data_IF_436524031550
#
_entry.id   IF_436524031550
#
_cell.length_a   1.000
_cell.length_b   1.000
_cell.length_c   1.000
_cell.angle_alpha   90.00
_cell.angle_beta   90.00
_cell.angle_gamma   90.00
#
_symmetry.space_group_name_H-M   'P 1'
#
loop_
_entity.id
_entity.type
_entity.pdbx_description
1 polymer ?
#
# COMPACT_ATOMS: atom_id res chain seq x y z
N UNK A 1 5.42 22.38 -14.36
CA UNK A 1 6.18 21.26 -13.71
C UNK A 1 5.17 21.50 -12.46
N UNK A 2 4.42 20.15 -12.52
CA UNK A 2 4.19 20.16 -11.42
C UNK A 2 5.22 18.89 -10.71
N UNK A 3 5.40 19.97 -9.23
CA UNK A 3 6.64 19.12 -8.77
C UNK A 3 6.23 17.89 -7.87
N UNK A 4 6.78 16.81 -8.56
CA UNK A 4 6.80 15.69 -7.91
C UNK A 4 6.72 15.57 -6.05
N UNK A 5 5.80 15.72 -5.22
CA UNK A 5 5.43 15.53 -3.99
C UNK A 5 6.52 14.61 -3.27
N UNK A 6 7.31 14.50 -2.89
CA UNK A 6 8.06 13.44 -1.58
C UNK A 6 7.29 13.05 -0.83
N UNK A 7 7.65 11.81 -0.60
CA UNK A 7 6.28 11.41 1.04
C UNK A 7 6.40 10.00 1.10
N UNK A 8 6.25 9.84 2.60
CA UNK A 8 6.18 8.65 3.08
C UNK A 8 5.08 7.62 3.18
N UNK A 9 4.85 6.81 3.09
CA UNK A 9 4.02 5.74 2.80
C UNK A 9 3.60 4.43 3.64
N UNK A 10 3.17 4.98 4.99
CA UNK A 10 3.99 3.39 5.66
C UNK A 10 2.66 2.42 5.47
N UNK A 11 2.52 1.12 5.12
CA UNK A 11 1.63 0.62 5.46
C UNK A 11 1.66 -0.78 6.47
N UNK A 12 0.63 -0.98 6.87
CA UNK A 12 0.24 -2.37 7.44
C UNK A 12 -0.56 -3.23 7.08
N UNK A 13 -0.17 -4.51 6.59
CA UNK A 13 -0.98 -5.55 6.36
C UNK A 13 -1.73 -6.59 6.89
N UNK A 14 -2.59 -7.42 6.78
CA UNK A 14 -3.16 -9.07 7.77
C UNK A 14 -3.46 -9.27 6.33
N UNK A 15 -2.95 -10.47 6.83
CA UNK A 15 -3.57 -12.12 5.48
C UNK A 15 -3.22 -13.36 6.06
N UNK A 16 -3.78 -14.43 4.90
CA UNK A 16 -3.08 -15.54 5.08
C UNK A 16 -2.89 -15.94 3.42
N UNK A 17 -2.55 -17.36 3.79
CA UNK A 17 -1.76 -18.64 2.39
C UNK A 17 -2.94 -19.31 2.28
N UNK A 18 -2.61 -19.82 0.82
CA UNK A 18 -3.34 -20.92 0.82
C UNK A 18 -2.68 -21.36 -0.56
N UNK A 19 -1.37 -22.53 -0.39
CA UNK A 19 -0.39 -22.66 -1.31
C UNK A 19 0.49 -21.15 -1.47
N UNK A 20 0.88 -20.93 -3.11
CA UNK A 20 1.64 -20.35 -3.32
C UNK A 20 0.18 -18.75 -3.13
N UNK A 21 -0.97 -18.90 -3.42
CA UNK A 21 -1.73 -17.82 -3.15
C UNK A 21 -1.72 -16.87 -1.64
N UNK A 22 -1.27 -15.39 -1.72
CA UNK A 22 -1.78 -14.64 -0.55
C UNK A 22 -2.71 -13.80 -1.01
N UNK A 23 -3.68 -13.72 0.24
CA UNK A 23 -4.81 -12.99 0.27
C UNK A 23 -4.73 -11.96 1.32
N UNK A 24 -4.17 -10.62 1.18
CA UNK A 24 -4.25 -9.80 2.05
C UNK A 24 -5.12 -8.85 2.18
N UNK A 25 -5.68 -7.91 3.33
CA UNK A 25 -5.93 -6.37 3.18
C UNK A 25 -5.30 -5.88 3.83
N UNK A 26 -4.84 -4.45 3.52
CA UNK A 26 -3.98 -3.76 3.88
C UNK A 26 -4.50 -2.18 3.80
N UNK A 27 -4.28 -1.11 5.24
CA UNK A 27 -4.43 0.44 4.99
C UNK A 27 -2.80 0.99 4.95
N UNK A 28 -2.88 2.00 4.24
CA UNK A 28 -1.83 2.91 3.39
C UNK A 28 -2.07 4.27 3.80
N UNK A 29 -1.11 5.23 4.47
CA UNK A 29 -1.13 6.10 4.96
C UNK A 29 0.06 7.04 4.16
N UNK A 30 -0.31 8.14 3.24
CA UNK A 30 0.22 8.42 2.61
C UNK A 30 0.57 10.09 3.33
N UNK A 31 1.89 10.59 3.44
CA UNK A 31 2.31 11.69 4.48
C UNK A 31 3.34 12.60 3.49
N UNK A 32 3.38 13.93 3.55
CA UNK A 32 4.31 14.79 2.70
C UNK A 32 5.31 14.84 3.87
N UNK A 33 6.45 15.12 3.71
CA UNK A 33 8.23 15.34 3.73
C UNK A 33 8.04 16.78 4.58
N UNK A 34 7.54 17.82 3.15
CA UNK A 34 7.08 19.11 4.01
C UNK A 34 5.36 19.69 3.77
N UNK A 35 5.29 20.00 5.10
CA UNK A 35 3.97 20.29 4.79
C UNK A 35 3.89 21.72 3.97
N UNK A 36 2.79 21.06 2.35
CA UNK A 36 2.54 21.88 1.55
C UNK A 36 1.71 23.12 2.54
N UNK A 37 1.41 24.65 1.56
CA UNK A 37 0.43 25.66 1.85
C UNK A 37 -0.95 25.09 2.56
N UNK A 38 -1.19 24.18 1.62
CA UNK A 38 -1.92 23.13 1.80
C UNK A 38 -2.38 21.63 2.49
N UNK A 39 -2.64 21.19 3.36
CA UNK A 39 -2.29 20.06 4.21
C UNK A 39 -3.10 18.94 3.50
N UNK A 40 -2.49 18.15 2.51
CA UNK A 40 -3.37 16.71 2.24
C UNK A 40 -3.36 15.59 2.96
N UNK A 41 -4.00 14.93 2.56
CA UNK A 41 -4.22 13.74 3.72
C UNK A 41 -4.93 12.54 3.14
N UNK A 42 -3.94 11.41 2.71
CA UNK A 42 -4.41 10.59 1.53
C UNK A 42 -4.45 9.20 2.78
N UNK A 43 -5.32 8.61 2.91
CA UNK A 43 -5.69 7.02 2.97
C UNK A 43 -6.11 5.77 2.68
N UNK A 44 -5.73 5.17 2.29
CA UNK A 44 -6.21 3.24 1.24
C UNK A 44 -6.30 2.67 2.18
N UNK A 45 -7.57 1.51 2.22
CA UNK A 45 -7.60 0.21 2.60
C UNK A 45 -7.79 -0.23 0.89
N UNK A 46 -6.99 -1.79 1.06
CA UNK A 46 -6.80 -2.50 0.05
C UNK A 46 -7.02 -4.06 0.53
N UNK A 47 -7.45 -4.54 -0.73
CA UNK A 47 -7.10 -5.79 -0.48
C UNK A 47 -6.55 -6.66 -2.15
N UNK A 48 -5.61 -7.37 -1.82
CA UNK A 48 -4.93 -8.03 -3.00
C UNK A 48 -4.86 -9.53 -2.68
N UNK A 49 -4.63 -9.92 -3.83
CA UNK A 49 -3.97 -11.42 -4.08
C UNK A 49 -2.84 -11.09 -5.10
N UNK A 50 -2.12 -12.17 -4.48
CA UNK A 50 -0.50 -12.09 -4.78
C UNK A 50 0.02 -13.56 -4.53
N UNK A 51 0.63 -13.64 -6.06
CA UNK A 51 1.23 -15.46 -6.24
C UNK A 51 2.69 -15.35 -5.69
N UNK A 52 3.15 -15.63 -4.70
CA UNK A 52 4.69 -16.10 -4.90
C UNK A 52 5.05 -17.17 -5.34
N UNK A 53 5.85 -17.26 -6.30
CA UNK A 53 6.55 -18.00 -7.30
C UNK A 53 7.79 -18.97 -6.23
N UNK A 54 7.11 -20.15 -6.31
CA UNK A 54 8.68 -20.99 -5.64
C UNK A 54 9.86 -21.12 -6.53
N UNK A 55 10.69 -20.75 -5.73
CA UNK A 55 12.47 -21.12 -6.46
C UNK A 55 13.17 -22.28 -5.69
N UNK A 56 12.61 -23.02 -5.08
CA UNK A 56 13.34 -24.06 -3.88
C UNK A 56 14.65 -23.28 -3.47
N UNK A 57 14.16 -21.90 -3.37
CA UNK A 57 15.07 -21.04 -2.71
C UNK A 57 14.55 -19.87 -1.11
N UNK A 58 15.27 -19.62 -0.59
CA UNK A 58 14.39 -18.22 0.55
C UNK A 58 14.12 -17.32 -0.71
N UNK A 59 14.66 -16.92 -1.29
CA UNK A 59 14.26 -15.93 -2.34
C UNK A 59 12.93 -15.88 -3.18
N UNK A 60 11.81 -15.38 -2.98
CA UNK A 60 10.58 -15.55 -3.33
C UNK A 60 10.14 -14.23 -4.23
N UNK A 61 10.23 -14.37 -5.53
CA UNK A 61 9.59 -13.51 -6.08
C UNK A 61 8.15 -13.23 -6.25
N UNK A 62 7.61 -12.37 -6.42
CA UNK A 62 5.81 -12.23 -5.94
C UNK A 62 5.47 -11.03 -7.29
N UNK A 63 3.91 -11.61 -7.53
CA UNK A 63 2.97 -10.52 -8.53
C UNK A 63 1.74 -10.28 -7.84
N UNK A 64 1.20 -9.07 -8.01
CA UNK A 64 -0.01 -9.46 -7.66
C UNK A 64 -0.57 -8.49 -7.96
N UNK A 65 -2.36 -8.22 -7.84
CA UNK A 65 -3.06 -7.56 -8.11
C UNK A 65 -3.74 -6.39 -6.72
N UNK A 66 -4.24 -5.61 -6.65
CA UNK A 66 -4.68 -4.57 -5.62
C UNK A 66 -6.17 -4.16 -6.13
N UNK A 67 -6.79 -4.25 -5.08
CA UNK A 67 -8.37 -2.89 -5.52
C UNK A 67 -8.47 -2.15 -3.95
N UNK A 68 -8.69 -1.12 -4.20
CA UNK A 68 -8.59 -0.02 -3.26
C UNK A 68 -9.40 0.76 -3.05
N UNK A 69 -9.61 1.25 -1.70
CA UNK A 69 -10.73 2.80 -1.55
C UNK A 69 -9.72 3.43 -1.10
N UNK A 70 -10.00 4.61 -1.87
CA UNK A 70 -8.46 5.68 -1.53
C UNK A 70 -9.07 6.89 -1.08
N UNK A 71 -9.41 7.76 -0.01
CA UNK A 71 -9.56 8.89 0.49
C UNK A 71 -8.52 9.89 0.65
N UNK A 72 -9.34 11.17 -0.07
CA UNK A 72 -8.12 12.35 0.24
C UNK A 72 -9.10 13.63 1.13
N UNK A 73 -8.50 14.30 1.57
CA UNK A 73 -8.78 15.18 2.42
C UNK A 73 -8.02 16.40 2.36
N UNK A 74 -8.83 17.15 2.11
CA UNK A 74 -8.27 18.51 2.12
C UNK A 74 -8.37 19.52 3.11
N UNK A 75 -7.24 19.69 4.19
CA UNK A 75 -7.68 21.01 5.03
C UNK A 75 -7.62 22.35 4.59
N UNK A 76 -9.04 22.89 4.18
CA UNK A 76 -8.18 24.79 4.20
C UNK A 76 -8.75 25.49 4.71
N UNK A 77 -8.13 25.76 6.24
CA UNK A 77 -7.94 26.54 7.12
C UNK A 77 -8.85 26.93 8.05
N UNK A 78 -10.34 26.74 7.69
CA UNK A 78 -11.71 26.88 8.10
C UNK A 78 -12.61 25.62 7.95
N UNK A 79 -13.36 24.96 8.84
CA UNK A 79 -14.24 24.34 9.05
C UNK A 79 -14.57 23.41 7.85
N UNK A 80 -14.11 23.92 6.43
CA UNK A 80 -15.01 22.76 5.47
C UNK A 80 -13.54 21.83 4.88
N UNK A 81 -14.17 20.12 5.31
CA UNK A 81 -13.02 19.10 5.43
C UNK A 81 -13.70 18.78 3.91
N UNK A 82 -13.39 18.74 2.49
CA UNK A 82 -13.11 18.30 1.35
C UNK A 82 -13.16 16.67 1.26
N UNK A 83 -14.29 15.95 1.30
CA UNK A 83 -13.08 14.46 1.07
C UNK A 83 -13.77 13.31 0.19
N UNK A 84 -13.11 13.10 -0.52
CA UNK A 84 -13.84 12.43 -1.41
C UNK A 84 -13.07 10.82 -1.49
N UNK A 85 -14.29 9.69 -1.97
CA UNK A 85 -13.67 8.22 -1.81
C UNK A 85 -13.45 7.75 -3.31
N UNK A 86 -12.88 7.37 -3.63
CA UNK A 86 -11.91 6.78 -4.89
C UNK A 86 -11.55 5.43 -5.08
N UNK A 87 -12.32 5.12 -5.72
CA UNK A 87 -11.60 2.97 -5.74
C UNK A 87 -10.23 3.24 -6.85
N UNK A 88 -9.48 2.49 -6.74
CA UNK A 88 -8.67 2.31 -7.73
C UNK A 88 -7.80 0.74 -7.34
N UNK A 89 -7.22 0.44 -8.55
CA UNK A 89 -7.01 -0.80 -9.14
C UNK A 89 -5.11 -0.99 -9.53
N UNK A 90 -4.73 -1.70 -8.62
CA UNK A 90 -3.14 -1.42 -8.57
C UNK A 90 -2.24 -3.02 -8.89
N UNK A 91 -1.12 -2.98 -9.24
CA UNK A 91 -0.18 -3.72 -9.40
C UNK A 91 1.06 -3.43 -8.35
N UNK A 92 1.10 -4.79 -7.53
CA UNK A 92 2.07 -5.32 -6.77
C UNK A 92 3.10 -6.20 -6.99
N UNK A 93 4.48 -5.77 -7.43
CA UNK A 93 5.50 -7.13 -7.42
C UNK A 93 6.51 -6.82 -6.63
N UNK A 94 7.35 -7.80 -6.25
CA UNK A 94 8.35 -7.60 -5.48
C UNK A 94 9.48 -9.20 -5.24
N UNK A 95 9.63 -8.98 -4.46
CA UNK A 95 10.81 -10.39 -4.18
C UNK A 95 11.04 -10.58 -1.97
N UNK A 96 10.43 -11.26 -1.86
CA UNK A 96 10.41 -12.16 -0.51
C UNK A 96 11.45 -12.83 -0.01
N UNK A 97 12.53 -12.65 1.07
CA UNK A 97 13.55 -13.05 1.48
C UNK A 97 13.21 -13.94 2.99
N UNK A 98 13.17 -15.56 2.88
CA UNK A 98 12.62 -15.98 4.11
C UNK A 98 13.74 -16.04 5.04
N UNK A 99 13.96 -15.29 6.37
CA UNK A 99 14.79 -14.98 7.19
C UNK A 99 14.64 -16.03 8.22
N UNK A 100 13.78 -16.60 8.80
CA UNK A 100 13.29 -17.79 9.19
C UNK A 100 11.88 -18.45 9.25
N UNK A 101 11.78 -19.64 9.21
CA UNK A 101 10.68 -20.38 9.03
C UNK A 101 8.90 -19.26 8.93
N UNK A 102 9.26 -18.49 10.12
CA UNK A 102 7.83 -17.87 9.85
C UNK A 102 8.32 -16.44 9.77
N UNK A 103 9.19 -16.30 9.55
CA UNK A 103 9.36 -14.63 9.34
C UNK A 103 10.28 -13.97 7.98
N UNK A 104 9.60 -13.49 7.15
CA UNK A 104 9.80 -12.44 5.55
C UNK A 104 10.46 -11.31 5.70
N UNK A 105 11.30 -11.04 4.56
CA UNK A 105 11.59 -9.69 4.56
C UNK A 105 11.00 -9.61 3.51
N UNK A 106 10.29 -8.80 3.18
CA UNK A 106 10.28 -8.00 1.55
C UNK A 106 10.37 -6.59 1.64
#
# INVERSE_FOLDING_TARGET
SLGSAKGFSPRISAGYRINDLRFAVDYTRYKNYKAPSTDFKLYSIGASAIYDFDTQSPVKPYLGARLSLNRASVDLGGSDSFSQTSTGLGVLAGVSYAVTPNVDLD
#
